data_IF_596015987066
#
_entry.id   IF_596015987066
#
_cell.length_a   1.000
_cell.length_b   1.000
_cell.length_c   1.000
_cell.angle_alpha   90.00
_cell.angle_beta   90.00
_cell.angle_gamma   90.00
#
_symmetry.space_group_name_H-M   'P 1'
#
loop_
_entity.id
_entity.type
_entity.pdbx_description
1 polymer ?
#
# COMPACT_ATOMS: atom_id res chain seq x y z
N UNK A 1 15.29 -16.45 -15.43
CA UNK A 1 14.04 -17.40 -15.43
C UNK A 1 14.56 -18.74 -14.21
N UNK A 2 13.97 -17.53 -13.29
CA UNK A 2 13.59 -18.21 -11.64
C UNK A 2 12.65 -18.86 -11.92
N UNK A 3 12.86 -20.37 -11.08
CA UNK A 3 11.47 -21.20 -11.30
C UNK A 3 10.96 -20.85 -9.56
N UNK A 4 9.63 -20.40 -10.23
CA UNK A 4 8.25 -20.04 -9.80
C UNK A 4 8.20 -21.59 -8.90
N UNK A 5 8.73 -21.24 -7.47
CA UNK A 5 8.11 -22.88 -6.76
C UNK A 5 6.44 -23.12 -6.73
N UNK A 6 6.45 -24.22 -7.33
CA UNK A 6 5.66 -25.11 -7.44
C UNK A 6 4.65 -25.32 -5.78
N UNK A 7 4.06 -24.87 -5.30
CA UNK A 7 3.47 -24.75 -4.06
C UNK A 7 2.75 -25.69 -4.06
N UNK A 8 2.95 -27.27 -4.07
CA UNK A 8 1.56 -27.84 -3.78
C UNK A 8 0.43 -27.43 -2.95
N UNK A 9 -0.69 -26.78 -3.21
CA UNK A 9 -1.89 -26.90 -2.26
C UNK A 9 -2.29 -27.20 -1.47
N UNK A 10 -2.00 -28.89 -1.27
CA UNK A 10 -1.87 -29.46 -0.19
C UNK A 10 -1.08 -28.91 1.26
N UNK A 11 -0.04 -28.14 1.02
CA UNK A 11 0.40 -27.67 2.19
C UNK A 11 -0.36 -26.18 2.28
N UNK A 12 -1.64 -26.18 3.14
CA UNK A 12 -2.19 -24.91 3.29
C UNK A 12 -1.69 -24.78 4.89
N UNK A 13 -0.59 -23.72 5.24
CA UNK A 13 -0.49 -23.05 6.86
C UNK A 13 -1.88 -22.94 7.00
N UNK A 14 -2.06 -22.49 8.16
CA UNK A 14 -3.46 -22.48 8.66
C UNK A 14 -3.87 -20.16 9.10
N UNK A 15 -2.90 -19.78 8.49
CA UNK A 15 -2.52 -18.74 7.64
C UNK A 15 -2.81 -18.33 6.48
N UNK A 16 -2.49 -19.19 5.78
CA UNK A 16 -2.81 -19.11 4.23
C UNK A 16 -3.96 -19.38 3.84
N UNK A 17 -5.66 -19.59 5.11
CA UNK A 17 -6.79 -20.04 4.08
C UNK A 17 -7.37 -18.44 3.72
N UNK A 18 -7.77 -18.66 2.38
CA UNK A 18 -8.40 -17.39 1.56
C UNK A 18 -9.52 -17.13 2.20
N UNK A 19 -9.82 -15.68 2.41
CA UNK A 19 -10.92 -15.18 3.38
C UNK A 19 -11.68 -13.91 2.51
N UNK A 20 -10.97 -13.90 1.08
CA UNK A 20 -11.20 -12.48 0.71
C UNK A 20 -11.02 -12.96 -0.81
N UNK A 21 -11.69 -12.45 -2.03
CA UNK A 21 -11.52 -12.35 -2.84
C UNK A 21 -11.57 -11.05 -3.48
N UNK A 22 -11.22 -10.22 -4.39
CA UNK A 22 -11.41 -9.09 -5.19
C UNK A 22 -10.88 -9.10 -6.71
N UNK A 23 -11.90 -8.63 -7.46
CA UNK A 23 -11.97 -8.76 -9.09
C UNK A 23 -11.45 -7.27 -9.67
N UNK A 24 -10.05 -7.40 -10.48
CA UNK A 24 -9.60 -6.74 -11.37
C UNK A 24 -9.86 -6.67 -12.78
N UNK A 25 -10.68 -6.08 -13.30
CA UNK A 25 -10.42 -6.61 -14.84
C UNK A 25 -10.96 -8.15 -14.92
N UNK A 26 -9.66 -8.52 -15.87
CA UNK A 26 -9.16 -10.20 -16.02
C UNK A 26 -9.22 -11.32 -14.94
N UNK A 27 -8.49 -10.33 -13.78
CA UNK A 27 -7.65 -10.75 -12.79
C UNK A 27 -8.34 -11.29 -11.37
N UNK A 28 -8.46 -12.23 -10.55
CA UNK A 28 -8.83 -11.94 -9.27
C UNK A 28 -7.68 -12.25 -8.40
N UNK A 29 -7.49 -11.33 -7.33
CA UNK A 29 -6.86 -11.59 -6.17
C UNK A 29 -7.11 -12.02 -4.94
N UNK A 30 -6.48 -12.88 -4.32
CA UNK A 30 -7.22 -13.54 -3.17
C UNK A 30 -6.66 -13.31 -1.79
N UNK A 31 -7.14 -12.90 -0.71
CA UNK A 31 -6.67 -12.53 0.22
C UNK A 31 -7.05 -13.21 1.31
N UNK A 32 -5.64 -13.37 2.53
CA UNK A 32 -5.80 -13.56 3.50
C UNK A 32 -6.29 -13.84 4.60
N UNK A 33 -6.64 -14.37 5.55
CA UNK A 33 -7.69 -13.77 6.35
C UNK A 33 -6.48 -13.08 7.31
N UNK A 34 -5.70 -13.29 7.87
CA UNK A 34 -4.76 -12.35 8.73
C UNK A 34 -4.36 -10.88 8.12
N UNK A 35 -4.14 -10.67 6.72
CA UNK A 35 -3.81 -9.84 6.31
C UNK A 35 -4.39 -9.24 4.82
N UNK A 36 -5.30 -7.59 4.89
CA UNK A 36 -5.71 -7.19 3.77
C UNK A 36 -4.46 -6.79 2.19
N UNK A 37 -3.91 -7.58 2.14
CA UNK A 37 -2.65 -7.56 1.06
C UNK A 37 -3.20 -8.93 0.48
N UNK A 38 -3.24 -9.17 -1.03
CA UNK A 38 -3.54 -10.62 -1.91
C UNK A 38 -1.74 -11.26 -1.83
N UNK A 39 -1.97 -12.20 -1.71
CA UNK A 39 -1.22 -13.49 -1.46
C UNK A 39 -1.03 -14.31 -2.70
N UNK A 40 -2.58 -14.15 -3.46
CA UNK A 40 -2.53 -15.11 -4.61
C UNK A 40 -2.92 -14.43 -5.87
N UNK A 41 -2.91 -14.88 -7.12
CA UNK A 41 -3.74 -14.11 -8.24
C UNK A 41 -4.17 -15.45 -9.45
N UNK A 42 -5.04 -15.03 -9.96
CA UNK A 42 -5.81 -15.80 -10.98
C UNK A 42 -5.99 -15.28 -11.94
N UNK A 43 -4.95 -14.92 -13.23
CA UNK A 43 -4.56 -14.40 -14.25
C UNK A 43 -5.72 -14.17 -15.18
N UNK A 44 -6.81 -15.11 -15.45
CA UNK A 44 -7.84 -14.99 -16.04
C UNK A 44 -8.83 -15.72 -15.73
N UNK A 45 -9.90 -15.28 -15.05
CA UNK A 45 -11.04 -15.65 -14.65
C UNK A 45 -11.88 -16.40 -15.76
N UNK A 46 -11.98 -16.05 -16.91
CA UNK A 46 -12.39 -16.98 -17.99
C UNK A 46 -11.89 -18.41 -18.23
N UNK A 47 -10.75 -18.27 -17.94
CA UNK A 47 -9.77 -20.09 -17.65
C UNK A 47 -9.80 -20.51 -16.40
N UNK A 48 -10.69 -21.27 -15.56
CA UNK A 48 -10.30 -21.36 -14.78
C UNK A 48 -9.23 -22.81 -14.64
N UNK A 49 -8.63 -23.20 -15.60
CA UNK A 49 -7.74 -23.78 -15.71
C UNK A 49 -6.51 -23.13 -15.27
N UNK A 50 -6.46 -21.54 -15.37
CA UNK A 50 -5.03 -20.72 -15.24
C UNK A 50 -4.79 -21.00 -14.07
N UNK A 51 -3.63 -21.28 -13.89
CA UNK A 51 -3.03 -21.44 -12.65
C UNK A 51 -3.24 -20.30 -11.27
N UNK A 52 -3.55 -20.95 -10.38
CA UNK A 52 -3.62 -19.56 -9.03
C UNK A 52 -1.74 -19.51 -8.67
N UNK A 53 -1.42 -18.38 -8.85
CA UNK A 53 -0.20 -18.13 -9.06
C UNK A 53 0.10 -17.52 -7.55
N UNK A 54 1.23 -17.97 -6.64
CA UNK A 54 1.74 -16.90 -5.35
C UNK A 54 2.10 -16.06 -5.85
N UNK A 55 1.95 -15.06 -5.11
CA UNK A 55 2.89 -13.31 -5.26
C UNK A 55 3.69 -13.50 -4.60
N UNK A 56 5.05 -13.16 -5.28
CA UNK A 56 6.18 -13.04 -4.10
C UNK A 56 5.85 -11.81 -3.00
N UNK A 57 5.73 -11.75 -1.98
CA UNK A 57 5.37 -10.97 -1.15
C UNK A 57 6.71 -10.23 0.16
N UNK A 58 7.76 -11.24 -0.46
CA UNK A 58 8.71 -10.20 0.73
C UNK A 58 9.06 -9.15 0.13
N UNK A 59 9.61 -8.13 0.95
CA UNK A 59 10.20 -7.06 0.81
C UNK A 59 11.79 -7.05 1.04
N UNK A 60 12.77 -6.90 -0.26
CA UNK A 60 13.88 -7.34 0.22
C UNK A 60 14.16 -5.69 0.93
N UNK A 61 15.36 -6.00 2.39
CA UNK A 61 15.57 -4.45 3.02
C UNK A 61 16.94 -4.38 2.58
N UNK A 62 16.87 -3.35 1.21
CA UNK A 62 17.99 -2.97 0.52
C UNK A 62 17.74 -1.70 0.31
N UNK A 63 18.19 -0.66 0.15
CA UNK A 63 18.01 0.90 0.36
C UNK A 63 18.06 1.34 -1.18
N UNK A 64 18.50 0.64 -2.22
CA UNK A 64 17.91 0.89 -3.33
C UNK A 64 16.58 0.60 -4.07
N UNK A 65 16.57 0.68 -5.70
CA UNK A 65 15.53 0.24 -6.68
C UNK A 65 15.31 -1.45 -6.42
N UNK A 66 14.15 -1.97 -6.70
CA UNK A 66 14.26 -3.56 -7.08
C UNK A 66 13.03 -3.75 -8.02
N UNK A 67 13.05 -5.00 -8.71
CA UNK A 67 12.29 -5.14 -9.76
C UNK A 67 11.27 -6.17 -8.84
N UNK A 68 10.28 -6.19 -8.95
CA UNK A 68 8.86 -7.00 -8.77
C UNK A 68 7.66 -6.75 -9.40
N UNK A 69 7.12 -7.73 -9.44
CA UNK A 69 5.36 -7.62 -9.77
C UNK A 69 4.95 -6.06 -8.87
N UNK A 70 3.33 -5.79 -9.56
CA UNK A 70 3.15 -4.77 -8.43
C UNK A 70 2.26 -5.14 -7.02
N UNK A 71 3.32 -4.59 -6.46
CA UNK A 71 3.11 -4.93 -4.87
C UNK A 71 1.55 -4.45 -3.90
N UNK A 72 1.27 -5.06 -3.20
CA UNK A 72 0.19 -4.48 -2.05
C UNK A 72 -1.17 -4.21 -2.86
N UNK A 73 -1.69 -2.94 -2.12
CA UNK A 73 -2.75 -2.14 -2.80
C UNK A 73 -2.29 -0.98 -3.19
N UNK A 74 -2.62 -0.63 -4.63
CA UNK A 74 -2.61 0.79 -5.28
C UNK A 74 -3.60 1.88 -4.19
N UNK A 75 -2.66 3.09 -4.28
CA UNK A 75 -3.28 3.69 -3.77
C UNK A 75 -3.68 5.07 -4.45
N UNK A 76 -2.78 5.59 -5.03
CA UNK A 76 -3.06 6.59 -6.07
C UNK A 76 -1.90 6.16 -7.38
N UNK A 77 -2.28 7.02 -8.29
CA UNK A 77 -1.49 7.18 -9.19
C UNK A 77 -1.15 8.46 -9.76
N UNK A 78 -0.19 8.31 -10.65
CA UNK A 78 0.38 9.76 -11.65
C UNK A 78 1.03 9.72 -12.98
N UNK A 79 0.80 10.04 -13.76
CA UNK A 79 1.50 9.76 -15.46
C UNK A 79 2.01 11.42 -15.59
N UNK A 80 3.24 11.31 -15.66
CA UNK A 80 4.33 11.90 -16.13
C UNK A 80 4.59 12.24 -17.26
N UNK A 81 3.99 12.98 -18.17
CA UNK A 81 3.87 12.91 -19.74
C UNK A 81 5.13 14.18 -19.74
N UNK A 82 6.27 13.24 -21.17
CA UNK A 82 7.23 13.83 -21.46
C UNK A 82 7.89 14.47 -20.92
N UNK A 83 8.17 13.55 -19.92
CA UNK A 83 9.48 14.37 -19.52
C UNK A 83 10.64 14.44 -20.17
N UNK A 84 11.31 15.29 -20.49
CA UNK A 84 13.01 15.50 -21.28
C UNK A 84 14.10 15.41 -20.06
N UNK A 85 14.63 14.74 -19.79
CA UNK A 85 15.54 14.70 -18.47
C UNK A 85 16.59 13.95 -18.65
N UNK A 86 18.17 14.73 -18.96
CA UNK A 86 19.11 13.96 -19.38
C UNK A 86 19.90 12.56 -19.07
N UNK A 87 19.67 12.81 -17.50
CA UNK A 87 19.85 11.26 -16.71
C UNK A 87 18.60 10.45 -16.64
N UNK A 88 17.55 10.63 -16.83
CA UNK A 88 16.48 9.59 -17.47
C UNK A 88 16.51 9.10 -18.41
N UNK A 89 16.35 9.68 -19.49
CA UNK A 89 16.10 9.16 -20.55
C UNK A 89 17.03 10.06 -21.50
N UNK A 90 17.72 10.49 -21.37
CA UNK A 90 19.32 11.28 -22.77
C UNK A 90 18.60 12.58 -23.16
N UNK A 91 17.55 13.17 -22.84
CA UNK A 91 16.83 13.92 -23.10
C UNK A 91 15.64 14.00 -23.73
N UNK A 92 15.58 12.60 -24.20
CA UNK A 92 13.89 12.77 -25.14
C UNK A 92 12.99 12.41 -24.36
N UNK A 93 11.82 12.80 -25.15
CA UNK A 93 10.50 12.67 -24.72
C UNK A 93 10.46 11.50 -23.87
N UNK A 94 9.72 11.02 -22.57
CA UNK A 94 9.46 9.58 -22.28
C UNK A 94 7.96 10.18 -21.29
N UNK A 95 7.54 9.34 -21.51
CA UNK A 95 6.51 9.28 -20.35
C UNK A 95 6.52 8.36 -19.19
N UNK A 96 6.41 8.51 -17.55
CA UNK A 96 6.72 7.64 -17.03
C UNK A 96 5.06 7.64 -15.69
N UNK A 97 4.77 6.11 -15.61
CA UNK A 97 3.94 6.03 -14.67
C UNK A 97 4.25 5.60 -13.24
N UNK A 98 3.85 6.33 -12.10
CA UNK A 98 4.47 6.51 -10.57
C UNK A 98 2.86 5.76 -10.32
N UNK A 99 2.74 4.85 -9.54
CA UNK A 99 2.16 4.73 -8.72
C UNK A 99 2.18 4.37 -7.50
N UNK A 100 1.27 4.42 -6.43
CA UNK A 100 1.58 4.55 -4.73
C UNK A 100 1.09 3.35 -4.09
N UNK A 101 1.56 2.22 -3.74
CA UNK A 101 1.31 0.94 -3.34
C UNK A 101 1.14 0.95 -1.78
N UNK A 102 0.12 0.46 -0.94
CA UNK A 102 0.36 -0.01 0.64
C UNK A 102 0.92 -1.78 0.68
N UNK A 103 1.66 -1.89 0.99
CA UNK A 103 2.19 -3.08 1.20
C UNK A 103 2.86 -3.60 2.78
N UNK A 104 1.86 -4.76 3.05
CA UNK A 104 2.24 -5.29 4.79
C UNK A 104 2.70 -6.47 4.13
N UNK A 105 3.89 -6.45 4.94
CA UNK A 105 4.55 -8.03 5.01
C UNK A 105 4.59 -8.32 6.20
N UNK A 106 4.91 -9.80 6.02
CA UNK A 106 5.44 -10.30 7.59
C UNK A 106 5.93 -11.68 7.07
N UNK A 107 6.48 -11.57 5.64
CA UNK A 107 7.47 -12.96 4.88
C UNK A 107 9.01 -12.50 5.54
N UNK A 108 9.65 -13.18 6.11
CA UNK A 108 11.40 -13.81 6.02
C UNK A 108 11.59 -14.69 5.22
N UNK A 109 12.49 -14.40 4.30
CA UNK A 109 13.13 -15.33 3.48
C UNK A 109 14.49 -15.64 4.01
N UNK A 110 14.43 -17.16 3.90
CA UNK A 110 15.87 -17.66 4.64
C UNK A 110 17.30 -16.66 4.33
N UNK A 111 18.16 -16.26 4.43
CA UNK A 111 19.37 -15.92 4.36
C UNK A 111 19.28 -14.36 4.13
N UNK A 112 17.57 -13.90 3.33
CA UNK A 112 18.49 -12.67 2.96
C UNK A 112 17.39 -11.70 3.83
N UNK A 113 17.75 -10.38 4.50
CA UNK A 113 16.82 -9.39 5.18
C UNK A 113 15.84 -8.85 4.70
N UNK A 114 14.90 -8.84 5.54
CA UNK A 114 13.54 -8.48 4.95
C UNK A 114 12.66 -7.39 5.96
N UNK A 115 11.81 -6.51 5.28
CA UNK A 115 11.14 -5.28 5.96
C UNK A 115 10.12 -6.03 5.64
N UNK A 116 9.78 -6.11 7.51
CA UNK A 116 8.32 -6.70 8.13
C UNK A 116 8.06 -5.23 8.69
N UNK A 117 6.45 -5.63 8.64
CA UNK A 117 5.95 -3.95 8.30
C UNK A 117 4.71 -3.59 7.40
N UNK A 118 4.36 -2.32 7.32
CA UNK A 118 3.76 -1.52 6.26
C UNK A 118 4.30 -0.53 6.10
N UNK A 119 4.21 -0.74 4.60
CA UNK A 119 5.37 0.41 3.73
C UNK A 119 4.39 0.85 2.56
N UNK A 120 4.67 2.10 2.68
CA UNK A 120 4.11 2.63 1.01
C UNK A 120 5.71 2.84 0.03
N UNK A 121 5.13 1.82 -0.68
CA UNK A 121 6.17 1.67 -2.04
C UNK A 121 5.69 2.51 -3.16
N UNK A 122 6.43 2.47 -4.02
CA UNK A 122 6.38 4.01 -5.20
C UNK A 122 6.63 2.48 -6.03
N UNK A 123 5.56 2.48 -6.70
CA UNK A 123 5.89 1.33 -8.16
C UNK A 123 6.33 2.57 -9.46
N UNK A 124 7.04 1.86 -10.10
CA UNK A 124 7.45 2.90 -11.57
C UNK A 124 7.46 2.33 -12.40
N UNK A 125 6.34 3.00 -13.87
CA UNK A 125 6.28 1.80 -15.24
C UNK A 125 6.63 2.78 -16.14
N UNK A 126 7.46 2.09 -17.42
CA UNK A 126 7.48 3.18 -18.20
C UNK A 126 6.75 2.59 -19.47
N UNK A 127 5.57 2.80 -20.11
CA UNK A 127 4.69 2.49 -20.94
C UNK A 127 5.60 2.73 -22.31
N UNK A 128 5.67 2.14 -23.17
CA UNK A 128 5.98 1.92 -24.79
C UNK A 128 5.25 2.82 -25.41
N UNK A 129 4.14 3.98 -24.79
CA UNK A 129 3.91 4.85 -25.33
C UNK A 129 2.73 5.61 -24.43
N UNK A 130 2.67 6.88 -24.82
CA UNK A 130 1.85 7.86 -23.33
C UNK A 130 0.62 7.45 -23.42
N UNK A 131 0.29 6.96 -22.34
CA UNK A 131 -0.56 6.10 -21.36
C UNK A 131 -1.10 6.38 -20.17
N UNK A 132 -2.13 6.69 -19.24
CA UNK A 132 -2.26 6.70 -18.26
C UNK A 132 -1.81 4.82 -17.25
N UNK A 133 -1.14 5.08 -16.17
CA UNK A 133 -1.41 3.74 -15.30
C UNK A 133 -2.73 3.16 -15.22
N UNK A 134 -2.86 2.08 -15.77
CA UNK A 134 -3.99 1.19 -15.26
C UNK A 134 -4.23 0.33 -14.12
N UNK A 135 -4.69 0.91 -13.57
CA UNK A 135 -5.04 0.17 -11.94
C UNK A 135 -5.92 -1.34 -11.59
N UNK A 136 -6.50 -1.81 -12.97
CA UNK A 136 -7.31 -2.95 -13.08
C UNK A 136 -5.94 -4.12 -13.90
N UNK A 137 -5.10 -3.54 -14.01
CA UNK A 137 -3.83 -4.24 -14.80
C UNK A 137 -2.33 -4.52 -13.46
N UNK A 138 -2.66 -6.23 -13.48
CA UNK A 138 -1.31 -6.83 -12.37
C UNK A 138 -0.21 -6.63 -13.61
N UNK A 139 0.46 -5.85 -13.31
CA UNK A 139 1.83 -5.44 -13.91
C UNK A 139 3.06 -6.39 -13.71
N UNK A 140 3.45 -7.38 -14.03
CA UNK A 140 4.76 -8.40 -13.48
C UNK A 140 6.11 -7.81 -13.31
N UNK A 141 6.33 -6.60 -14.10
CA UNK A 141 7.48 -6.13 -13.62
C UNK A 141 7.42 -4.46 -13.43
N UNK A 142 7.57 -3.76 -12.14
CA UNK A 142 7.64 -2.38 -11.95
C UNK A 142 9.08 -2.33 -10.90
N UNK A 143 9.53 -1.50 -11.49
CA UNK A 143 10.43 -0.88 -10.51
C UNK A 143 10.08 0.00 -9.36
N UNK A 144 10.35 -0.63 -7.95
CA UNK A 144 10.32 0.07 -6.69
C UNK A 144 10.92 0.86 -6.08
N UNK A 145 10.40 1.23 -5.22
CA UNK A 145 11.30 2.53 -3.87
C UNK A 145 10.45 2.68 -2.77
N UNK A 146 10.81 2.18 -1.51
CA UNK A 146 10.63 2.45 -0.09
C UNK A 146 10.14 4.05 0.01
N UNK A 147 9.00 4.67 -0.10
CA UNK A 147 8.45 5.86 0.34
C UNK A 147 8.31 6.16 1.56
N UNK A 148 7.59 5.28 2.46
CA UNK A 148 7.24 5.61 3.96
C UNK A 148 7.07 4.23 4.39
N UNK A 149 7.30 4.42 5.58
CA UNK A 149 6.85 3.05 6.55
C UNK A 149 5.66 3.68 7.58
N UNK A 150 4.52 3.20 7.94
CA UNK A 150 3.74 3.19 8.93
C UNK A 150 3.62 2.57 9.92
N UNK A 151 4.44 3.79 11.02
CA UNK A 151 4.87 3.23 12.57
C UNK A 151 3.91 2.68 13.32
N UNK A 152 3.76 2.12 14.37
CA UNK A 152 3.21 1.56 15.32
C UNK A 152 2.14 0.72 15.02
N UNK A 153 2.31 -0.71 13.90
CA UNK A 153 1.72 -1.57 13.80
C UNK A 153 1.78 -3.04 15.23
N UNK A 154 0.72 -3.66 15.28
CA UNK A 154 1.12 -4.87 16.33
C UNK A 154 1.89 -5.84 15.62
N UNK A 155 2.45 -6.67 16.33
CA UNK A 155 3.36 -8.02 15.80
C UNK A 155 2.92 -8.46 14.70
N UNK A 156 2.68 -8.47 13.36
CA UNK A 156 2.10 -9.52 12.58
C UNK A 156 2.50 -10.78 12.53
N UNK A 157 3.06 -11.18 13.72
CA UNK A 157 3.13 -12.80 14.25
C UNK A 157 1.95 -13.00 15.01
N UNK A 158 1.44 -12.32 15.91
CA UNK A 158 0.69 -12.25 17.10
C UNK A 158 -0.30 -11.79 16.50
N UNK A 159 -1.29 -12.12 15.18
CA UNK A 159 -2.44 -11.25 15.03
C UNK A 159 -3.40 -12.30 15.83
N UNK A 160 -4.48 -11.44 15.97
CA UNK A 160 -6.09 -12.81 16.28
C UNK A 160 -6.53 -12.96 14.98
N UNK A 161 -7.18 -14.37 15.10
CA UNK A 161 -7.66 -15.04 14.31
C UNK A 161 -8.97 -13.92 13.44
N UNK A 162 -8.89 -12.72 13.69
CA UNK A 162 -9.79 -11.78 12.64
C UNK A 162 -8.41 -10.82 12.01
N UNK A 163 -7.40 -10.98 12.52
CA UNK A 163 -6.48 -10.37 11.15
C UNK A 163 -6.67 -8.95 11.28
N UNK A 164 -5.79 -8.14 10.61
CA UNK A 164 -5.74 -6.79 9.94
C UNK A 164 -7.19 -6.56 9.40
N UNK A 165 -7.49 -5.40 9.98
CA UNK A 165 -9.05 -4.55 9.07
C UNK A 165 -8.14 -3.28 8.25
N UNK A 166 -8.54 -2.96 6.94
CA UNK A 166 -7.73 -1.89 6.30
C UNK A 166 -9.00 -1.43 5.76
N UNK A 167 -9.03 -0.05 5.92
CA UNK A 167 -9.62 1.23 4.95
C UNK A 167 -8.75 1.98 4.75
N UNK A 168 -9.10 3.09 3.27
CA UNK A 168 -8.60 3.99 2.72
C UNK A 168 -9.51 4.78 2.52
N UNK A 169 -9.53 6.12 2.64
CA UNK A 169 -9.95 7.43 1.94
C UNK A 169 -10.25 7.54 0.88
N UNK A 170 -11.39 7.94 0.03
CA UNK A 170 -11.47 7.95 -1.50
C UNK A 170 -10.23 8.76 -2.51
N UNK A 171 -9.54 9.80 -1.62
CA UNK A 171 -8.54 10.28 -2.06
C UNK A 171 -7.19 9.75 -1.42
N UNK A 172 -7.35 8.72 -0.49
CA UNK A 172 -5.78 8.09 -0.27
C UNK A 172 -5.00 8.85 1.10
N UNK A 173 -5.75 10.07 1.18
CA UNK A 173 -5.56 10.94 2.04
C UNK A 173 -5.21 10.13 3.94
N UNK A 174 -6.15 9.14 3.72
CA UNK A 174 -6.12 8.26 5.34
C UNK A 174 -5.60 6.70 4.80
N UNK A 175 -5.26 6.44 5.53
CA UNK A 175 -5.35 4.66 5.90
C UNK A 175 -5.79 4.48 6.98
N UNK A 176 -6.43 3.67 7.16
CA UNK A 176 -7.03 3.25 9.09
C UNK A 176 -6.74 1.70 8.72
N UNK A 177 -6.05 1.33 9.74
CA UNK A 177 -5.80 -0.18 10.14
C UNK A 177 -6.34 -0.32 11.22
N UNK A 178 -7.08 -1.19 11.52
CA UNK A 178 -7.72 -1.70 12.68
C UNK A 178 -6.92 -3.51 13.18
N UNK A 179 -6.37 -3.72 14.45
CA UNK A 179 -6.13 -5.03 14.66
C UNK A 179 -6.83 -5.09 16.03
N UNK A 180 -7.80 -6.58 16.04
CA UNK A 180 -8.44 -6.30 17.22
C UNK A 180 -9.42 -5.23 17.62
N UNK A 181 -9.11 -4.60 19.08
CA UNK A 181 -9.80 -3.52 19.38
C UNK A 181 -8.84 -2.49 19.10
N UNK A 182 -8.13 -2.07 18.39
CA UNK A 182 -7.18 -0.79 18.58
C UNK A 182 -7.05 -0.50 17.25
N UNK A 183 -7.43 1.10 16.72
CA UNK A 183 -7.56 1.48 15.28
C UNK A 183 -6.83 2.72 15.14
N UNK A 184 -5.83 2.37 14.48
CA UNK A 184 -5.15 3.60 14.41
C UNK A 184 -5.03 4.41 12.54
N UNK A 185 -5.02 5.48 12.63
CA UNK A 185 -5.28 6.40 11.51
C UNK A 185 -3.98 7.07 10.83
N UNK A 186 -2.88 7.05 9.72
CA UNK A 186 -2.15 7.34 9.55
C UNK A 186 -2.71 8.63 8.29
N UNK A 187 -1.68 9.76 8.64
CA UNK A 187 -2.35 10.66 7.00
C UNK A 187 -1.39 10.86 6.41
N UNK A 188 -1.36 11.35 5.22
CA UNK A 188 -0.70 11.19 4.17
C UNK A 188 -1.42 11.78 3.29
N UNK A 189 -0.30 12.37 2.13
CA UNK A 189 -0.58 13.16 0.71
C UNK A 189 -0.08 12.03 -0.05
N UNK A 190 -0.52 11.34 -0.64
CA UNK A 190 -0.41 10.74 -2.10
C UNK A 190 0.79 11.83 -3.40
N UNK A 191 0.15 13.25 -3.66
CA UNK A 191 0.74 14.06 -4.34
C UNK A 191 2.48 14.53 -4.05
N UNK A 192 2.53 14.26 -2.85
CA UNK A 192 3.67 14.31 -1.93
C UNK A 192 4.65 12.99 -2.63
N UNK A 193 3.98 11.76 -2.23
CA UNK A 193 5.14 10.77 -3.05
C UNK A 193 5.02 10.61 -4.90
N UNK A 194 4.18 11.38 -5.20
CA UNK A 194 3.97 10.87 -6.56
C UNK A 194 4.33 12.02 -8.03
N UNK A 195 4.69 13.28 -6.96
CA UNK A 195 4.54 14.42 -8.08
C UNK A 195 5.62 15.25 -7.59
N UNK A 196 6.68 15.23 -8.65
CA UNK A 196 8.44 15.81 -7.89
C UNK A 196 7.87 17.21 -7.58
N UNK A 197 6.74 17.99 -8.44
CA UNK A 197 6.64 19.34 -8.09
C UNK A 197 6.47 20.22 -6.87
N UNK A 198 5.27 19.31 -6.27
CA UNK A 198 4.74 19.36 -5.39
C UNK A 198 5.19 18.55 -3.97
N UNK A 199 6.25 17.63 -4.22
CA UNK A 199 6.59 16.93 -3.29
C UNK A 199 7.75 17.37 -2.69
N UNK A 200 8.71 18.44 -3.42
CA UNK A 200 9.93 18.86 -3.66
C UNK A 200 10.03 20.41 -3.12
N UNK A 201 9.06 20.62 -3.48
CA UNK A 201 8.67 22.44 -2.62
C UNK A 201 9.88 23.04 -3.87
N UNK A 202 10.20 22.75 -5.01
CA UNK A 202 11.36 23.75 -5.57
C UNK A 202 12.77 23.77 -4.68
N UNK A 203 12.76 23.18 -3.91
CA UNK A 203 14.59 22.25 -3.32
C UNK A 203 15.72 22.44 -4.47
N UNK A 204 16.26 23.41 -4.21
CA UNK A 204 17.85 23.30 -5.43
C UNK A 204 18.45 21.86 -4.90
N UNK A 205 18.72 21.51 -6.12
CA UNK A 205 20.35 20.38 -5.86
C UNK A 205 19.45 18.90 -6.11
N UNK A 206 18.67 18.76 -6.33
CA UNK A 206 17.64 17.46 -6.55
C UNK A 206 18.03 16.87 -8.06
N UNK A 207 18.70 15.96 -8.12
CA UNK A 207 18.91 15.21 -9.89
C UNK A 207 17.72 14.91 -10.40
N UNK A 208 17.61 15.46 -11.54
CA UNK A 208 16.07 15.72 -12.30
C UNK A 208 15.77 14.29 -12.44
N UNK A 209 16.34 12.91 -12.58
CA UNK A 209 15.54 11.74 -12.38
C UNK A 209 15.27 11.43 -10.86
N UNK A 210 16.36 11.42 -9.97
CA UNK A 210 15.57 11.06 -8.58
C UNK A 210 14.58 11.59 -8.55
N UNK A 211 13.96 12.81 -9.06
CA UNK A 211 12.71 13.28 -8.31
C UNK A 211 11.73 12.53 -8.85
N UNK A 212 11.63 11.88 -10.47
CA UNK A 212 10.61 11.09 -10.87
C UNK A 212 11.03 9.50 -10.21
N UNK A 213 11.95 9.41 -9.61
CA UNK A 213 12.32 7.69 -9.74
C UNK A 213 12.15 7.56 -7.78
N UNK A 214 12.91 7.96 -7.10
CA UNK A 214 12.83 8.03 -5.57
C UNK A 214 12.82 9.19 -4.95
N UNK A 215 12.81 10.04 -5.36
CA UNK A 215 13.12 11.79 -4.43
C UNK A 215 11.48 12.20 -3.93
N UNK A 216 10.37 11.92 -4.62
CA UNK A 216 9.12 12.61 -3.57
C UNK A 216 8.20 12.09 -2.95
N UNK A 217 8.59 13.03 -1.47
CA UNK A 217 8.15 12.53 -0.15
C UNK A 217 9.17 13.21 1.11
N UNK A 218 10.14 12.68 0.65
CA UNK A 218 11.14 13.20 2.04
C UNK A 218 11.12 14.69 2.14
N UNK A 219 11.46 15.33 1.48
CA UNK A 219 11.22 17.02 1.52
C UNK A 219 10.10 17.42 2.22
N UNK A 220 8.97 16.73 1.60
CA UNK A 220 7.26 17.56 2.14
C UNK A 220 7.62 17.08 3.34
N UNK A 221 8.16 15.84 4.02
CA UNK A 221 7.46 15.08 5.28
C UNK A 221 9.05 15.72 6.34
N UNK A 222 10.28 16.10 5.69
CA UNK A 222 11.20 16.43 6.25
C UNK A 222 11.39 17.42 7.61
N UNK A 223 10.30 17.98 7.80
CA UNK A 223 9.90 18.63 9.24
C UNK A 223 9.22 17.51 10.45
N UNK A 224 8.99 16.08 9.82
CA UNK A 224 9.10 15.02 10.81
C UNK A 224 10.20 14.42 11.55
N UNK A 225 10.93 14.47 10.59
CA UNK A 225 12.63 14.06 11.23
C UNK A 225 12.72 12.85 11.53
N UNK A 226 11.74 12.13 11.75
CA UNK A 226 11.58 10.27 12.42
C UNK A 226 11.97 9.50 11.00
N UNK A 227 13.36 9.54 10.60
CA UNK A 227 13.47 8.19 9.77
C UNK A 227 13.27 6.77 10.46
N UNK A 228 12.64 5.87 9.51
CA UNK A 228 13.02 4.44 9.80
C UNK A 228 13.42 3.89 8.79
N UNK A 229 14.48 3.40 8.62
CA UNK A 229 14.93 2.03 7.41
C UNK A 229 14.94 2.95 6.11
N UNK A 230 15.51 4.51 5.98
CA UNK A 230 15.98 4.69 4.66
C UNK A 230 14.75 5.86 3.89
N UNK A 231 13.28 5.38 4.73
CA UNK A 231 12.01 5.91 4.56
C UNK A 231 11.30 7.16 5.47
N UNK A 232 10.04 8.14 4.88
CA UNK A 232 9.54 8.33 5.94
C UNK A 232 9.32 7.44 6.51
N UNK A 233 8.81 7.75 7.82
CA UNK A 233 8.16 7.22 9.48
C UNK A 233 7.05 7.89 9.52
N UNK A 234 5.46 7.45 9.25
CA UNK A 234 4.55 8.06 9.53
C UNK A 234 4.03 7.76 10.49
N UNK A 235 3.48 8.60 11.48
CA UNK A 235 3.12 8.18 12.49
C UNK A 235 1.32 8.20 12.76
N UNK A 236 0.54 7.07 13.12
CA UNK A 236 -0.64 7.15 13.91
C UNK A 236 -0.82 7.89 14.52
N UNK A 237 -2.45 8.26 14.26
CA UNK A 237 -3.50 8.98 15.56
C UNK A 237 -4.25 7.50 15.98
N UNK A 238 -4.16 6.92 17.03
CA UNK A 238 -4.82 5.88 17.88
C UNK A 238 -6.36 6.37 18.52
N UNK A 239 -7.39 6.00 17.77
CA UNK A 239 -8.73 6.55 17.82
C UNK A 239 -9.38 5.53 19.25
N UNK A 240 -10.05 6.45 19.97
CA UNK A 240 -10.90 5.54 21.30
C UNK A 240 -11.05 3.98 20.77
N UNK A 241 -11.02 3.05 21.48
CA UNK A 241 -11.19 1.84 21.13
C UNK A 241 -12.47 1.95 21.19
N UNK A 242 -13.29 1.29 20.12
CA UNK A 242 -15.24 0.58 20.34
C UNK A 242 -15.62 -0.89 20.68
N UNK A 243 -14.66 -1.40 21.36
CA UNK A 243 -14.43 -2.81 21.37
C UNK A 243 -13.68 -3.51 20.16
N UNK A 244 -14.05 -4.88 19.64
CA UNK A 244 -13.49 -5.74 18.64
C UNK A 244 -14.13 -5.12 17.55
N UNK A 245 -13.03 -5.03 16.34
CA UNK A 245 -13.87 -4.40 15.14
C UNK A 245 -13.34 -5.32 13.85
N UNK A 246 -14.66 -5.58 13.49
CA UNK A 246 -14.74 -6.70 12.37
C UNK A 246 -14.53 -5.76 11.24
N UNK A 247 -15.04 -5.22 10.49
CA UNK A 247 -14.92 -4.20 9.74
C UNK A 247 -14.54 -2.77 9.61
N UNK A 248 -13.95 -1.83 8.49
CA UNK A 248 -13.65 -0.66 8.21
C UNK A 248 -14.14 -0.37 6.96
N UNK A 249 -14.60 1.32 6.72
CA UNK A 249 -15.47 1.84 5.68
C UNK A 249 -14.94 3.10 5.80
N UNK A 250 -14.07 3.92 4.77
CA UNK A 250 -14.46 5.62 5.20
C UNK A 250 -15.76 6.35 3.87
N UNK A 251 -16.81 7.16 4.56
CA UNK A 251 -17.70 7.84 3.65
C UNK A 251 -16.92 9.20 3.86
N UNK A 252 -16.22 9.32 2.54
CA UNK A 252 -15.47 10.41 2.40
C UNK A 252 -14.06 10.13 3.33
N UNK A 253 -13.61 11.73 2.85
CA UNK A 253 -11.95 12.00 3.86
C UNK A 253 -11.71 11.88 5.16
N UNK A 254 -12.95 12.17 5.96
CA UNK A 254 -13.01 13.04 7.25
C UNK A 254 -14.43 11.91 7.99
N UNK A 255 -14.70 10.88 7.36
CA UNK A 255 -15.48 10.15 8.43
C UNK A 255 -14.70 8.51 7.87
N UNK A 256 -14.85 8.15 9.17
CA UNK A 256 -14.26 6.37 9.16
C UNK A 256 -15.87 5.76 9.79
N UNK A 257 -16.10 4.90 9.69
CA UNK A 257 -17.11 4.03 9.62
C UNK A 257 -16.41 2.10 10.37
N UNK A 258 -16.73 1.83 11.56
CA UNK A 258 -16.85 0.80 11.66
C UNK A 258 -17.29 -0.61 12.09
N UNK A 259 -17.58 -1.61 11.69
CA UNK A 259 -18.56 -2.40 12.53
C UNK A 259 -17.52 -3.29 13.55
N UNK A 260 -18.55 -3.63 14.47
CA UNK A 260 -17.66 -3.45 16.04
C UNK A 260 -18.83 -4.55 16.67
N UNK A 261 -17.99 -5.27 17.99
CA UNK A 261 -19.08 -6.22 19.03
C UNK A 261 -19.83 -5.65 19.66
N UNK A 262 -20.12 -4.03 19.49
CA UNK A 262 -20.48 -3.05 20.30
C UNK A 262 -21.55 -2.31 19.28
N UNK A 263 -22.07 -3.21 18.25
CA UNK A 263 -22.39 -2.49 16.81
C UNK A 263 -21.51 -1.66 16.18
N UNK A 264 -22.31 -0.67 15.05
CA UNK A 264 -21.66 0.16 14.12
C UNK A 264 -20.99 1.25 15.05
N UNK A 265 -19.91 1.83 14.40
CA UNK A 265 -19.10 3.09 15.27
C UNK A 265 -18.82 3.70 14.24
N UNK A 266 -19.01 5.43 14.07
CA UNK A 266 -18.46 6.08 13.53
C UNK A 266 -17.66 7.14 14.02
N UNK A 267 -16.14 7.37 13.59
CA UNK A 267 -15.39 8.21 14.26
C UNK A 267 -14.89 9.49 12.78
N UNK A 268 -14.78 10.55 13.26
CA UNK A 268 -14.65 12.06 12.47
C UNK A 268 -13.63 12.98 12.45
N UNK A 269 -12.89 13.04 11.66
CA UNK A 269 -11.76 13.52 11.22
C UNK A 269 -12.03 15.25 10.86
N UNK A 270 -12.63 16.31 11.54
CA UNK A 270 -12.61 17.70 11.32
C UNK A 270 -11.69 18.30 11.61
N UNK A 271 -10.97 19.70 11.45
CA UNK A 271 -10.38 20.83 11.97
C UNK A 271 -10.49 21.25 13.80
N UNK A 272 -11.88 20.10 14.31
CA UNK A 272 -12.05 19.98 15.52
C UNK A 272 -11.80 18.79 15.80
N UNK A 273 -11.32 17.82 15.28
CA UNK A 273 -10.84 16.06 15.38
C UNK A 273 -11.09 16.08 16.45
N UNK A 274 -13.17 15.24 16.67
CA UNK A 274 -13.29 14.80 18.03
C UNK A 274 -13.37 13.15 17.53
N UNK A 275 -12.94 12.07 18.39
CA UNK A 275 -13.46 10.88 18.38
C UNK A 275 -14.59 10.97 18.95
N UNK A 276 -16.09 11.29 18.36
CA UNK A 276 -17.39 11.33 18.93
C UNK A 276 -17.72 9.54 18.51
N UNK A 277 -18.00 8.82 19.41
CA UNK A 277 -18.77 7.49 19.44
C UNK A 277 -20.35 7.77 19.47
N UNK A 278 -20.81 8.02 17.99
CA UNK A 278 -21.83 8.60 17.96
C UNK A 278 -22.97 6.49 18.02
N UNK A 279 -23.44 6.64 19.53
CA UNK A 279 -24.66 5.50 19.62
C UNK A 279 -25.44 5.81 18.78
N UNK A 280 -25.99 5.70 17.80
CA UNK A 280 -26.80 5.62 16.52
C UNK A 280 -27.00 4.54 16.35
N UNK A 281 -28.56 3.41 17.21
CA UNK A 281 -29.64 2.72 16.63
C UNK A 281 -29.53 2.95 14.81
N UNK A 282 -29.06 2.09 14.18
CA UNK A 282 -29.79 1.62 12.81
C UNK A 282 -30.93 2.17 12.62
N UNK A 283 -31.84 2.85 12.71
CA UNK A 283 -33.49 3.33 12.50
C UNK A 283 -34.09 2.71 11.04
#
# INVERSE_FOLDING_TARGET
>A
MEDSEYIDPSIQRSEERIAGITIHGKHAHLYPALLPIPQWTIRRISNLRDRIERRDTHLPDQIDEFQKQSLGKALAHYHHHRICDKRLNDGEPTCINTVLQLMISRTESFGVFSRIGAYLIKGIHFPSYCKPFDLNKDYHTLTHVYVAGLAGLPDLYDLSSLGLRLAISPGANRIAIASWRTVKVWALDPKAFLNPEYGLRKAEGVPGDYCYIQGPGWQFYSANRIWGKDCVLLEPVELVSAGVVYGLEFRGEDELWGTTEMGLCRWGFGVKAQGRREEGLLE
#
